data_IF_125369693983
#
_entry.id   IF_125369693983
#
_cell.length_a   1.000
_cell.length_b   1.000
_cell.length_c   1.000
_cell.angle_alpha   90.00
_cell.angle_beta   90.00
_cell.angle_gamma   90.00
#
_symmetry.space_group_name_H-M   'P 1'
#
loop_
_entity.id
_entity.type
_entity.pdbx_description
1 polymer ?
#
# COMPACT_ATOMS: atom_id res chain seq x y z
N UNK A 1 10.04 23.04 -23.19
CA UNK A 1 10.22 22.94 -21.91
C UNK A 1 9.17 23.52 -21.60
N UNK A 2 8.29 22.71 -20.42
CA UNK A 2 7.36 23.27 -19.65
C UNK A 2 7.84 24.45 -18.33
N UNK A 3 7.21 25.48 -18.26
CA UNK A 3 7.99 26.58 -17.38
C UNK A 3 7.86 25.83 -15.93
N UNK A 4 8.70 25.73 -15.16
CA UNK A 4 8.11 25.67 -13.63
C UNK A 4 8.48 26.60 -12.73
N UNK A 5 7.15 26.69 -12.89
CA UNK A 5 7.08 27.67 -11.24
C UNK A 5 7.78 27.70 -9.95
N UNK A 6 8.06 28.75 -9.54
CA UNK A 6 8.43 28.12 -7.74
C UNK A 6 8.05 27.53 -7.03
N UNK A 7 6.89 27.51 -6.70
CA UNK A 7 5.64 26.29 -6.18
C UNK A 7 6.07 25.16 -6.53
N UNK A 8 6.51 24.99 -8.06
CA UNK A 8 6.98 23.76 -8.93
C UNK A 8 8.55 22.65 -7.94
N UNK A 9 9.25 23.90 -8.04
CA UNK A 9 10.63 23.39 -7.43
C UNK A 9 10.32 22.80 -5.76
N UNK A 10 9.53 23.64 -5.05
CA UNK A 10 9.98 23.59 -3.88
C UNK A 10 8.59 21.88 -3.54
N UNK A 11 7.74 21.98 -4.51
CA UNK A 11 7.15 20.51 -4.26
C UNK A 11 7.43 19.28 -4.58
N UNK A 12 8.30 19.71 -5.81
CA UNK A 12 9.42 18.38 -6.35
C UNK A 12 10.22 18.19 -4.98
N UNK A 13 11.09 19.01 -4.09
CA UNK A 13 11.87 18.95 -3.06
C UNK A 13 11.31 17.91 -1.83
N UNK A 14 10.12 18.08 -1.84
CA UNK A 14 8.97 17.58 -0.39
C UNK A 14 8.72 15.75 -0.88
N UNK A 15 8.55 15.31 -2.84
CA UNK A 15 8.50 14.60 -3.10
C UNK A 15 9.98 14.45 -3.33
N UNK A 16 10.80 14.84 -3.12
CA UNK A 16 12.49 14.28 -3.74
C UNK A 16 12.67 13.10 -3.01
N UNK A 17 12.24 12.76 -1.41
CA UNK A 17 12.03 11.31 -1.07
C UNK A 17 11.47 9.98 -1.52
N UNK A 18 10.68 10.29 -2.66
CA UNK A 18 10.32 9.50 -3.62
C UNK A 18 11.46 8.79 -4.56
N UNK A 19 11.82 9.61 -5.06
CA UNK A 19 12.97 8.96 -6.05
C UNK A 19 13.96 8.12 -5.15
N UNK A 20 13.86 8.00 -3.87
CA UNK A 20 14.57 7.48 -3.18
C UNK A 20 13.87 6.05 -2.45
N UNK A 21 13.12 6.14 -2.95
CA UNK A 21 11.84 5.00 -2.97
C UNK A 21 12.15 3.48 -3.92
N UNK A 22 12.17 2.44 -3.63
CA UNK A 22 12.86 1.26 -4.36
C UNK A 22 12.23 1.39 -5.44
N UNK A 23 12.87 0.49 -6.65
CA UNK A 23 12.06 0.87 -7.94
C UNK A 23 11.95 -1.28 -8.60
N UNK A 24 12.39 -1.83 -7.69
CA UNK A 24 12.16 -2.77 -7.18
C UNK A 24 11.63 -3.46 -6.14
N UNK A 25 11.24 -4.53 -6.02
CA UNK A 25 10.79 -5.38 -4.55
C UNK A 25 11.96 -5.23 -3.40
N UNK A 26 11.85 -4.51 -2.48
CA UNK A 26 12.83 -4.33 -1.73
C UNK A 26 11.80 -4.57 -0.33
N UNK A 27 12.35 -4.86 0.35
CA UNK A 27 11.86 -5.49 2.17
C UNK A 27 11.77 -4.23 2.62
N UNK A 28 10.94 -3.84 3.71
CA UNK A 28 10.77 -2.73 4.47
C UNK A 28 12.28 -2.74 5.59
N UNK A 29 12.92 -3.75 5.74
CA UNK A 29 13.96 -4.17 6.44
C UNK A 29 14.82 -3.41 5.96
N UNK A 30 15.08 -3.87 4.60
CA UNK A 30 16.65 -4.21 3.63
C UNK A 30 16.25 -2.02 3.49
N UNK A 31 15.42 -1.70 3.10
CA UNK A 31 15.35 -0.47 3.45
C UNK A 31 15.60 0.67 4.33
N UNK A 32 15.05 0.06 5.50
CA UNK A 32 15.48 1.01 6.72
C UNK A 32 17.28 0.26 7.11
N UNK A 33 17.57 -0.53 6.75
CA UNK A 33 18.88 -1.08 6.92
C UNK A 33 19.82 -0.34 5.94
N UNK A 34 19.45 0.25 4.30
CA UNK A 34 20.05 0.80 3.56
C UNK A 34 19.84 2.29 4.43
N UNK A 35 19.10 2.84 4.58
CA UNK A 35 19.04 4.39 5.07
C UNK A 35 19.97 4.19 6.93
N UNK A 36 19.96 3.52 7.50
CA UNK A 36 20.96 3.89 8.92
C UNK A 36 19.66 3.75 10.11
N UNK A 37 18.29 3.71 9.03
CA UNK A 37 17.21 3.83 10.36
C UNK A 37 16.60 2.78 10.79
N UNK A 38 17.13 1.34 10.65
CA UNK A 38 16.70 0.26 11.38
C UNK A 38 17.09 0.19 12.78
N UNK A 39 16.14 0.49 13.43
CA UNK A 39 16.21 0.96 15.56
C UNK A 39 16.12 -0.30 16.14
N UNK A 40 15.03 -1.49 15.82
CA UNK A 40 14.19 -2.55 16.34
C UNK A 40 15.29 -3.64 16.06
N UNK A 41 15.75 -3.85 17.52
CA UNK A 41 16.18 -5.52 17.46
C UNK A 41 15.29 -6.76 17.76
N UNK A 42 13.90 -5.91 17.89
CA UNK A 42 13.07 -7.10 18.30
C UNK A 42 12.73 -8.24 17.06
N UNK A 43 12.74 -9.90 17.03
CA UNK A 43 13.00 -10.23 16.14
C UNK A 43 11.72 -10.26 15.53
N UNK A 44 10.16 -10.28 16.01
CA UNK A 44 9.30 -10.49 15.30
C UNK A 44 8.88 -9.05 14.26
N UNK A 45 9.33 -7.88 15.02
CA UNK A 45 9.87 -7.03 14.03
C UNK A 45 10.17 -6.91 12.93
N UNK A 46 11.47 -7.39 13.09
CA UNK A 46 12.18 -8.30 12.42
C UNK A 46 11.67 -9.26 11.01
N UNK A 47 10.96 -10.00 11.68
CA UNK A 47 10.09 -10.59 10.87
C UNK A 47 9.33 -10.36 9.85
N UNK A 48 8.52 -9.45 10.49
CA UNK A 48 7.41 -8.87 9.39
C UNK A 48 7.97 -7.32 8.79
N UNK A 49 8.79 -7.00 9.36
CA UNK A 49 9.41 -6.31 8.20
C UNK A 49 10.16 -6.46 7.12
N UNK A 50 10.30 -7.84 7.67
CA UNK A 50 11.50 -8.86 5.91
C UNK A 50 10.05 -9.11 4.95
N UNK A 51 8.76 -9.68 5.44
CA UNK A 51 7.66 -10.49 4.40
C UNK A 51 7.01 -8.90 3.58
N UNK A 52 6.79 -7.39 4.19
CA UNK A 52 6.44 -6.59 3.78
C UNK A 52 7.43 -6.20 2.58
N UNK A 53 7.36 -5.73 1.52
CA UNK A 53 8.00 -5.38 0.42
C UNK A 53 7.43 -4.31 -0.28
N UNK A 54 8.02 -2.78 -0.75
CA UNK A 54 7.60 -1.73 -1.49
C UNK A 54 8.50 -1.93 -2.76
N UNK A 55 7.44 -0.92 -3.62
CA UNK A 55 8.20 -0.40 -4.71
C UNK A 55 7.90 0.81 -5.53
N UNK A 56 8.32 1.69 -5.72
CA UNK A 56 7.72 2.53 -7.04
C UNK A 56 7.30 1.96 -8.45
N UNK A 57 6.25 2.69 -8.79
CA UNK A 57 5.68 2.38 -9.90
C UNK A 57 6.12 3.36 -10.94
N UNK A 58 6.23 3.12 -11.99
CA UNK A 58 6.81 4.28 -12.97
C UNK A 58 6.12 3.96 -14.22
N UNK A 59 5.51 4.71 -14.70
CA UNK A 59 5.28 4.96 -16.42
C UNK A 59 5.80 6.06 -16.73
N UNK A 60 6.58 5.93 -18.08
CA UNK A 60 7.24 6.96 -19.35
C UNK A 60 8.25 7.27 -18.03
N UNK A 61 8.42 6.43 -16.99
CA UNK A 61 10.00 6.74 -16.09
C UNK A 61 9.60 7.47 -14.89
N UNK A 62 8.20 8.34 -15.30
CA UNK A 62 7.81 9.10 -13.87
C UNK A 62 7.36 8.19 -12.91
N UNK A 63 7.77 8.43 -11.61
CA UNK A 63 6.58 8.00 -10.78
C UNK A 63 5.45 8.54 -10.75
N UNK A 64 4.57 7.16 -11.19
CA UNK A 64 3.21 6.79 -11.17
C UNK A 64 2.46 6.40 -9.66
N UNK A 65 3.11 6.02 -8.95
CA UNK A 65 2.84 5.29 -7.21
C UNK A 65 3.17 4.15 -6.73
N UNK A 66 2.91 3.63 -5.99
CA UNK A 66 3.75 2.73 -5.26
C UNK A 66 2.76 1.30 -4.83
N UNK A 67 3.62 0.39 -5.01
CA UNK A 67 3.07 -1.15 -4.83
C UNK A 67 3.49 -1.80 -3.53
N UNK A 68 2.84 -2.11 -2.43
CA UNK A 68 2.97 -2.82 -1.35
C UNK A 68 2.70 -4.55 -1.79
N UNK A 69 3.68 -5.50 -0.76
CA UNK A 69 3.65 -6.96 -1.45
C UNK A 69 3.84 -7.60 -0.06
N UNK A 70 2.97 -8.28 0.42
CA UNK A 70 2.95 -9.19 1.44
C UNK A 70 3.30 -10.74 0.94
N UNK A 71 4.17 -11.03 1.21
CA UNK A 71 4.85 -12.67 0.88
C UNK A 71 4.44 -13.89 2.06
N UNK A 72 4.22 -14.48 2.01
CA UNK A 72 3.60 -16.00 2.58
C UNK A 72 3.66 -15.19 4.09
N UNK A 73 2.39 -14.44 4.41
CA UNK A 73 1.94 -14.27 5.90
C UNK A 73 1.37 -15.37 6.49
N UNK A 74 1.74 -15.58 6.96
CA UNK A 74 0.70 -16.65 8.38
C UNK A 74 -0.01 -16.17 8.83
N UNK A 75 -1.41 -16.69 9.90
CA UNK A 75 -1.43 -16.22 10.90
C UNK A 75 -1.65 -15.69 11.89
N UNK A 76 -0.28 -16.13 12.42
CA UNK A 76 0.66 -15.62 13.10
C UNK A 76 1.47 -14.32 12.70
N UNK A 77 1.81 -13.87 11.75
CA UNK A 77 2.25 -13.19 10.96
C UNK A 77 1.18 -11.50 11.25
N UNK A 78 0.18 -12.03 10.92
CA UNK A 78 -1.17 -11.46 10.78
C UNK A 78 -1.34 -10.48 12.57
N UNK A 79 -0.86 -11.59 13.43
CA UNK A 79 -1.32 -11.24 14.39
C UNK A 79 -0.07 -9.97 15.16
N UNK A 80 0.88 -10.53 14.31
CA UNK A 80 1.97 -9.23 14.99
C UNK A 80 2.40 -8.56 14.42
N UNK A 81 1.68 -8.39 12.69
CA UNK A 81 1.85 -6.87 12.34
C UNK A 81 0.95 -5.73 13.13
N UNK A 82 -0.41 -6.53 13.45
CA UNK A 82 -1.42 -5.69 13.99
C UNK A 82 0.01 -5.21 15.30
N UNK A 83 0.30 -5.69 16.00
CA UNK A 83 1.36 -5.31 16.86
C UNK A 83 1.95 -4.31 16.89
N UNK A 84 2.74 -4.81 15.88
CA UNK A 84 3.67 -3.66 15.34
C UNK A 84 3.41 -2.73 14.83
N UNK A 85 2.31 -2.64 13.58
CA UNK A 85 1.54 -1.33 13.46
C UNK A 85 1.14 -0.25 14.70
N UNK A 86 0.55 -0.81 15.86
CA UNK A 86 0.50 0.17 16.67
C UNK A 86 1.48 0.80 17.15
N UNK A 87 2.45 0.09 17.43
CA UNK A 87 4.18 0.89 17.67
C UNK A 87 4.46 1.81 16.97
N UNK A 88 4.63 1.24 15.67
CA UNK A 88 5.17 1.81 14.39
C UNK A 88 4.59 2.94 13.78
N UNK A 89 3.31 3.10 13.66
CA UNK A 89 2.18 3.46 12.63
C UNK A 89 2.43 3.93 11.46
N UNK A 90 2.94 2.72 10.81
CA UNK A 90 2.89 2.97 9.72
C UNK A 90 2.09 3.37 8.57
N UNK A 91 2.06 4.13 7.27
CA UNK A 91 1.66 4.49 6.38
C UNK A 91 1.07 3.51 5.74
N UNK A 92 0.72 2.08 6.10
CA UNK A 92 0.32 1.28 5.22
C UNK A 92 -0.88 1.52 4.45
N UNK A 93 -1.38 0.84 3.24
CA UNK A 93 -2.72 0.31 2.94
C UNK A 93 -3.17 -0.42 3.96
N UNK A 94 -4.53 -0.06 4.48
CA UNK A 94 -5.88 -0.36 5.23
C UNK A 94 -6.11 -1.80 4.73
N UNK A 95 -5.81 -2.70 3.70
CA UNK A 95 -5.97 -3.91 3.03
C UNK A 95 -4.47 -4.94 4.07
N UNK A 96 -3.69 -4.60 4.35
CA UNK A 96 -2.93 -5.25 4.76
C UNK A 96 -3.45 -5.93 6.13
N UNK A 97 -4.32 -5.19 6.79
CA UNK A 97 -5.01 -5.78 8.34
C UNK A 97 -6.04 -6.43 7.96
N UNK A 98 -6.46 -6.64 7.04
CA UNK A 98 -7.85 -7.52 6.86
C UNK A 98 -7.68 -8.80 7.81
N UNK A 99 -9.04 -9.47 7.82
CA UNK A 99 -9.10 -10.68 8.64
C UNK A 99 -8.40 -12.25 7.92
N UNK A 100 -6.93 -12.67 8.43
CA UNK A 100 -6.62 -14.07 8.01
C UNK A 100 -6.34 -14.94 9.10
N UNK A 101 -7.04 -16.11 8.67
CA UNK A 101 -6.75 -16.91 10.02
C UNK A 101 -5.99 -18.23 9.43
N UNK A 102 -5.23 -18.25 8.76
CA UNK A 102 -4.46 -18.85 7.85
C UNK A 102 -5.20 -19.78 6.73
N UNK A 103 -6.55 -19.96 7.04
CA UNK A 103 -7.30 -20.37 5.59
C UNK A 103 -8.08 -19.90 4.63
N UNK A 104 -8.64 -18.56 5.41
CA UNK A 104 -9.61 -17.69 5.10
C UNK A 104 -9.12 -16.35 4.94
N UNK A 105 -8.80 -15.14 4.01
CA UNK A 105 -8.75 -13.93 4.20
C UNK A 105 -10.13 -13.39 3.85
N UNK A 106 -10.83 -12.43 4.38
CA UNK A 106 -11.95 -11.56 4.40
C UNK A 106 -11.54 -10.57 4.28
N UNK A 107 -11.77 -9.80 3.04
CA UNK A 107 -11.59 -8.17 3.05
C UNK A 107 -12.49 -7.48 2.78
N UNK A 108 -12.55 -6.86 3.41
CA UNK A 108 -13.84 -5.56 3.72
C UNK A 108 -13.20 -4.58 2.65
N UNK A 109 -14.27 -4.47 1.51
CA UNK A 109 -14.02 -3.08 0.42
C UNK A 109 -14.28 -1.73 1.00
N UNK A 110 -14.87 -1.70 2.34
CA UNK A 110 -14.89 -0.05 2.74
C UNK A 110 -13.67 0.30 3.39
N UNK A 111 -12.68 -0.46 3.60
CA UNK A 111 -11.62 -0.55 3.89
C UNK A 111 -10.25 0.25 2.42
N UNK A 112 -10.94 0.54 1.63
CA UNK A 112 -10.24 0.43 0.07
C UNK A 112 -10.79 2.40 0.10
N UNK A 113 -9.45 3.04 0.90
CA UNK A 113 -9.13 4.31 1.00
C UNK A 113 -7.80 4.55 1.36
N UNK A 114 -7.53 5.86 1.30
CA UNK A 114 -6.39 6.22 1.79
C UNK A 114 -6.16 6.45 2.76
N UNK A 115 -6.84 6.88 3.85
CA UNK A 115 -7.17 7.11 5.17
C UNK A 115 -5.54 7.42 5.64
N UNK A 116 -5.44 6.30 5.90
CA UNK A 116 -3.94 5.68 6.54
C UNK A 116 -2.73 6.63 6.04
N UNK A 117 -2.54 6.29 4.91
CA UNK A 117 -1.59 7.04 4.24
C UNK A 117 -1.48 8.30 3.95
N UNK A 118 -2.80 9.26 4.07
CA UNK A 118 -2.98 10.87 4.31
C UNK A 118 -2.79 10.73 5.40
N UNK A 119 -2.94 10.48 6.28
CA UNK A 119 -2.91 10.79 7.95
C UNK A 119 -1.27 10.44 7.94
N UNK A 120 -1.08 9.64 7.75
CA UNK A 120 0.70 9.78 7.82
C UNK A 120 1.24 10.59 7.17
N UNK A 121 1.07 11.07 5.77
CA UNK A 121 1.50 12.70 4.98
C UNK A 121 1.06 13.44 5.98
N UNK A 122 0.17 14.30 6.45
CA UNK A 122 -0.13 14.87 6.75
C UNK A 122 0.64 15.43 8.71
N UNK A 123 0.90 13.96 9.00
CA UNK A 123 1.76 14.36 9.88
C UNK A 123 3.22 14.99 9.81
N UNK A 124 3.76 14.49 8.99
CA UNK A 124 4.73 15.23 8.51
C UNK A 124 5.07 15.97 7.96
N UNK A 125 4.10 16.67 7.42
CA UNK A 125 3.77 18.19 6.74
C UNK A 125 3.48 19.67 7.45
N UNK A 126 3.82 20.76 6.96
CA UNK A 126 3.40 21.78 7.81
C UNK A 126 1.62 21.87 7.89
N UNK A 127 0.97 23.04 8.41
CA UNK A 127 -0.43 23.13 8.47
C UNK A 127 -1.06 23.54 6.99
N UNK A 128 -0.36 24.28 6.41
CA UNK A 128 -0.66 24.69 4.93
C UNK A 128 -0.46 23.50 4.00
N UNK A 129 0.32 22.66 4.32
CA UNK A 129 0.53 21.50 3.25
C UNK A 129 -0.63 20.34 3.38
N UNK A 130 -0.82 20.17 4.95
CA UNK A 130 -1.53 19.22 5.04
C UNK A 130 -2.73 19.28 4.37
N UNK A 131 -3.83 20.27 4.58
CA UNK A 131 -4.79 20.69 3.56
C UNK A 131 -4.94 20.13 1.97
N UNK A 132 -3.60 20.37 1.62
CA UNK A 132 -3.28 20.10 0.20
C UNK A 132 -2.83 18.35 -0.43
N UNK A 133 -2.77 17.40 1.03
CA UNK A 133 -2.25 16.46 0.93
C UNK A 133 -2.82 15.79 -0.22
N UNK A 134 -4.04 15.64 -0.37
CA UNK A 134 -5.34 14.54 -1.08
C UNK A 134 -4.91 15.05 -2.83
N UNK A 135 -4.79 16.40 -2.72
CA UNK A 135 -4.06 17.14 -4.57
C UNK A 135 -2.56 16.62 -4.39
N UNK A 136 -2.29 16.73 -3.58
CA UNK A 136 -0.60 16.09 -4.20
C UNK A 136 -0.73 14.37 -4.42
N UNK A 137 -1.84 13.70 -3.61
CA UNK A 137 -1.68 12.35 -3.74
C UNK A 137 -2.26 11.90 -5.28
N UNK A 138 -3.39 12.64 -5.54
CA UNK A 138 -3.69 12.69 -6.86
C UNK A 138 -2.96 13.12 -8.10
N UNK A 139 -2.26 14.12 -7.64
CA UNK A 139 -1.72 15.15 -8.68
C UNK A 139 -0.55 13.88 -9.40
N UNK A 140 0.16 13.22 -8.10
CA UNK A 140 1.63 12.06 -8.13
C UNK A 140 1.09 10.62 -8.68
N UNK A 141 0.08 10.36 -7.90
CA UNK A 141 -0.43 8.60 -7.83
C UNK A 141 -1.40 8.81 -9.02
N UNK A 142 -1.59 7.64 -9.99
CA UNK A 142 -2.56 7.22 -10.73
C UNK A 142 -3.18 6.02 -9.52
N UNK A 143 -1.97 4.66 -9.52
CA UNK A 143 -2.58 3.86 -8.08
C UNK A 143 -1.79 3.84 -7.43
N UNK A 144 -2.37 3.13 -5.96
CA UNK A 144 -1.77 2.66 -4.98
C UNK A 144 -2.48 1.27 -4.95
N UNK A 145 -1.34 0.12 -5.01
CA UNK A 145 -1.85 -1.32 -4.63
C UNK A 145 -1.17 -2.35 -3.99
N UNK A 146 -1.94 -3.55 -3.31
CA UNK A 146 -1.51 -4.31 -2.50
C UNK A 146 -1.92 -5.26 -2.67
N UNK A 147 -0.15 -6.24 -2.95
CA UNK A 147 -0.49 -7.63 -3.64
C UNK A 147 -0.39 -9.02 -2.14
N UNK A 148 -1.30 -9.59 -2.52
CA UNK A 148 -1.02 -10.83 -1.47
C UNK A 148 -0.62 -11.93 -2.02
N UNK A 149 0.42 -12.70 -1.62
CA UNK A 149 0.70 -13.75 -1.95
C UNK A 149 0.44 -14.73 -0.71
N UNK A 150 -0.46 -15.80 -0.90
CA UNK A 150 -0.81 -16.84 0.28
C UNK A 150 0.70 -18.17 -0.25
N UNK A 151 0.60 -18.70 1.64
CA UNK A 151 0.90 -19.80 1.41
C UNK A 151 0.59 -21.18 0.38
N UNK A 152 -0.19 -21.29 0.98
CA UNK A 152 -1.47 -21.78 0.22
C UNK A 152 -2.05 -21.61 -0.96
N UNK A 153 -2.51 -22.89 -1.75
CA UNK A 153 -2.99 -22.39 -2.97
C UNK A 153 -4.45 -21.97 -2.58
N UNK A 154 -5.39 -20.81 -3.71
CA UNK A 154 -6.39 -20.38 -3.88
C UNK A 154 -7.52 -21.73 -4.31
N UNK A 155 -8.55 -21.84 -3.20
CA UNK A 155 -9.02 -22.34 -3.81
C UNK A 155 -10.44 -21.78 -4.60
N UNK A 156 -10.97 -20.71 -3.79
CA UNK A 156 -11.77 -19.87 -3.88
C UNK A 156 -12.18 -19.11 -3.62
N UNK A 157 -12.53 -17.49 -4.84
CA UNK A 157 -13.11 -16.34 -3.97
C UNK A 157 -14.30 -16.04 -4.08
N UNK A 158 -14.96 -15.53 -3.32
CA UNK A 158 -16.05 -15.05 -3.63
C UNK A 158 -16.09 -13.42 -3.22
N UNK A 159 -17.36 -12.90 -3.87
CA UNK A 159 -17.63 -11.17 -4.10
C UNK A 159 -16.57 -10.91 -5.21
N UNK A 160 -16.82 -9.66 -5.58
CA UNK A 160 -16.14 -9.35 -6.84
C UNK A 160 -16.32 -7.63 -6.53
N UNK A 161 -15.26 -7.34 -6.59
CA UNK A 161 -15.12 -5.75 -6.87
C UNK A 161 -13.59 -5.39 -7.85
N UNK A 162 -14.02 -4.23 -8.45
CA UNK A 162 -13.40 -4.19 -9.49
C UNK A 162 -11.69 -3.96 -9.50
N UNK A 163 -11.21 -3.51 -8.27
CA UNK A 163 -10.22 -3.29 -7.99
C UNK A 163 -9.55 -4.96 -7.10
N UNK A 164 -10.29 -5.43 -7.23
CA UNK A 164 -9.56 -7.11 -6.65
C UNK A 164 -9.63 -7.76 -8.05
N UNK A 165 -8.03 -8.33 -7.90
CA UNK A 165 -8.18 -9.28 -9.06
C UNK A 165 -7.16 -10.92 -8.32
N UNK A 166 -7.68 -11.49 -8.87
CA UNK A 166 -6.33 -12.99 -8.95
C UNK A 166 -5.61 -13.20 -9.73
N UNK A 167 -4.71 -12.93 -9.70
CA UNK A 167 -3.33 -13.09 -10.29
C UNK A 167 -2.93 -14.12 -11.16
N UNK A 168 -2.38 -15.27 -10.17
CA UNK A 168 -2.32 -16.14 -10.20
C UNK A 168 -2.81 -17.19 -9.07
N UNK A 169 -2.47 -18.58 -8.96
CA UNK A 169 -2.80 -19.60 -7.96
C UNK A 169 -2.57 -18.98 -6.48
N UNK A 170 -2.16 -18.56 -6.14
CA UNK A 170 -1.14 -17.85 -4.67
C UNK A 170 -1.80 -16.43 -4.66
N UNK A 171 -1.95 -15.74 -5.60
CA UNK A 171 -1.55 -13.96 -5.28
C UNK A 171 -2.98 -13.79 -5.65
N UNK A 172 -3.46 -12.68 -5.11
CA UNK A 172 -4.75 -11.60 -4.94
C UNK A 172 -3.69 -10.17 -5.29
N UNK A 173 -4.02 -9.35 -6.38
CA UNK A 173 -4.06 -8.09 -5.50
C UNK A 173 -4.86 -6.89 -6.14
N UNK A 174 -4.83 -6.19 -4.86
CA UNK A 174 -5.85 -4.69 -4.69
C UNK A 174 -5.17 -4.14 -4.98
N UNK A 175 -6.18 -3.04 -6.42
CA UNK A 175 -4.95 -1.87 -7.20
C UNK A 175 -6.17 -0.96 -6.81
N UNK A 176 -5.90 -0.07 -6.18
CA UNK A 176 -6.66 1.48 -5.97
C UNK A 176 -6.60 2.47 -7.66
N UNK A 177 -7.87 2.31 -8.26
CA UNK A 177 -7.44 3.46 -9.78
C UNK A 177 -7.60 4.80 -9.00
N UNK A 178 -6.77 6.07 -8.29
CA UNK A 178 -7.00 7.39 -7.49
C UNK A 178 -8.08 7.65 -7.85
N UNK A 179 -8.10 7.81 -9.16
CA UNK A 179 -8.50 8.82 -10.14
C UNK A 179 -10.34 8.57 -10.08
N UNK A 180 -10.20 6.69 -10.27
CA UNK A 180 -11.62 7.11 -9.86
C UNK A 180 -12.38 6.51 -8.69
N UNK A 181 -11.29 6.73 -7.81
CA UNK A 181 -11.80 7.13 -6.01
C UNK A 181 -12.17 8.39 -6.12
N UNK A 182 -11.70 9.48 -6.74
CA UNK A 182 -12.05 10.70 -6.25
C UNK A 182 -12.49 11.46 -7.45
N UNK A 183 -12.80 10.60 -8.59
CA UNK A 183 -13.92 11.39 -9.86
C UNK A 183 -15.54 10.46 -9.33
N UNK A 184 -16.18 11.61 -8.90
CA UNK A 184 -17.70 11.01 -8.41
C UNK A 184 -18.19 10.68 -9.88
N UNK A 185 -17.98 10.56 -11.02
CA UNK A 185 -18.70 10.27 -12.33
C UNK A 185 -18.38 8.92 -12.53
N UNK A 186 -16.89 8.07 -12.54
CA UNK A 186 -16.52 6.99 -12.47
C UNK A 186 -17.14 6.39 -11.99
N UNK A 187 -18.10 4.96 -12.54
CA UNK A 187 -18.79 3.61 -11.95
C UNK A 187 -18.00 2.64 -12.10
N UNK A 188 -17.83 1.90 -10.87
CA UNK A 188 -17.39 0.40 -10.81
C UNK A 188 -18.22 -0.32 -11.21
N UNK A 189 -17.99 -1.45 -11.89
CA UNK A 189 -18.82 -2.67 -12.34
C UNK A 189 -19.38 -3.54 -11.08
N UNK A 190 -18.31 -4.07 -10.40
CA UNK A 190 -18.46 -4.83 -9.62
C UNK A 190 -17.75 -4.10 -7.75
N UNK A 191 -18.92 -4.01 -6.92
CA UNK A 191 -18.95 -3.10 -5.79
C UNK A 191 -19.31 -4.28 -4.29
N UNK A 192 -19.11 -5.04 -4.59
CA UNK A 192 -19.11 -6.08 -3.30
C UNK A 192 -18.30 -5.45 -1.88
N UNK A 193 -19.28 -5.44 -0.58
CA UNK A 193 -18.79 -5.08 0.30
C UNK A 193 -17.84 -6.06 0.75
N UNK A 194 -17.82 -7.25 0.86
CA UNK A 194 -16.78 -8.02 1.04
C UNK A 194 -16.46 -9.22 0.59
N UNK A 195 -15.13 -9.81 0.44
CA UNK A 195 -14.14 -10.42 -0.24
C UNK A 195 -13.72 -11.80 0.65
N UNK A 196 -13.95 -12.93 0.19
CA UNK A 196 -14.21 -13.72 0.76
C UNK A 196 -12.90 -15.11 0.03
N UNK A 197 -11.46 -15.01 0.29
CA UNK A 197 -10.80 -16.24 -0.43
C UNK A 197 -9.96 -16.98 0.72
N UNK A 198 -10.98 -17.67 -0.13
CA UNK A 198 -10.10 -19.63 0.92
C UNK A 198 -9.13 -20.18 0.04
N UNK A 199 -8.01 -20.35 1.02
CA UNK A 199 -6.61 -21.12 0.32
C UNK A 199 -7.36 -22.81 0.88
N UNK A 200 -6.18 -23.56 0.79
CA UNK A 200 -5.70 -25.02 1.07
C UNK A 200 -5.69 -25.46 2.67
#
# INVERSE_FOLDING_TARGET
MKAMTPDSLKQQKEFGEMDKLPTVWTSIFDIQKEEGKLKTQDPDSIRIMKKIFMKTNKENNEPSGFSLKMEHFTQSDHQLLKSYNKKEKLPFDQNIFNNWDGKTLTINTENFNLKTIEEALKSKASKEEAEKVEGMITMFFKSIGTTLKFENKIISISGKHDWVKQMDNYTVKIDYDLKAMYDKEVKLKNTDKKIVIVTE
#
